data_IF_806246581913
#
_entry.id   IF_806246581913
#
_cell.length_a   1.000
_cell.length_b   1.000
_cell.length_c   1.000
_cell.angle_alpha   90.00
_cell.angle_beta   90.00
_cell.angle_gamma   90.00
#
_symmetry.space_group_name_H-M   'P 1'
#
loop_
_entity.id
_entity.type
_entity.pdbx_description
1 polymer ?
#
# COMPACT_ATOMS: atom_id res chain seq x y z
N UNK A 1 12.74 -20.02 0.77
CA UNK A 1 12.23 -19.38 -0.51
C UNK A 1 11.30 -18.43 -0.80
N UNK A 2 10.99 -17.60 -1.28
CA UNK A 2 9.70 -16.38 -1.20
C UNK A 2 8.73 -17.51 -1.10
N UNK A 3 8.25 -16.26 0.28
CA UNK A 3 7.12 -16.99 0.73
C UNK A 3 5.97 -17.06 0.60
N UNK A 4 5.65 -15.54 0.17
CA UNK A 4 4.45 -14.71 -1.08
C UNK A 4 4.82 -13.73 -1.62
N UNK A 5 3.86 -13.16 -2.08
CA UNK A 5 4.00 -11.89 -2.89
C UNK A 5 2.44 -11.20 -3.14
N UNK A 6 2.12 -10.23 -3.22
CA UNK A 6 1.06 -9.40 -2.98
C UNK A 6 1.20 -8.68 -4.07
N UNK A 7 -0.32 -8.35 -4.72
CA UNK A 7 -0.53 -7.70 -6.15
C UNK A 7 -1.35 -6.57 -5.63
N UNK A 8 -0.53 -5.34 -5.73
CA UNK A 8 -1.58 -3.86 -5.15
C UNK A 8 -2.64 -3.59 -6.42
N UNK A 9 -2.64 -3.94 -7.65
CA UNK A 9 -3.64 -3.44 -8.40
C UNK A 9 -3.14 -2.53 -8.91
N UNK A 10 -1.88 -1.71 -8.79
CA UNK A 10 -1.97 -0.31 -8.67
C UNK A 10 -0.32 0.08 -10.03
N UNK A 11 -0.42 0.60 -10.77
CA UNK A 11 0.58 0.90 -11.60
C UNK A 11 1.61 2.16 -11.72
N UNK A 12 2.43 2.50 -10.61
CA UNK A 12 3.33 3.65 -10.97
C UNK A 12 4.06 2.92 -9.70
N UNK A 13 5.28 4.01 -9.32
CA UNK A 13 6.31 4.08 -8.92
C UNK A 13 5.50 4.03 -7.32
N UNK A 14 6.62 2.67 -6.39
CA UNK A 14 5.74 2.61 -4.87
C UNK A 14 7.22 3.14 -4.02
N UNK A 15 6.92 3.84 -3.06
CA UNK A 15 8.05 4.40 -2.13
C UNK A 15 7.65 4.22 -0.45
N UNK A 16 6.60 3.35 -0.56
CA UNK A 16 5.77 2.65 0.51
C UNK A 16 7.06 1.64 1.62
N UNK A 17 7.40 2.45 2.62
CA UNK A 17 7.96 1.93 3.77
C UNK A 17 6.69 1.44 4.80
N UNK A 18 6.42 -0.19 4.62
CA UNK A 18 5.33 -1.18 5.18
C UNK A 18 6.11 -1.12 6.64
N UNK A 19 4.74 -0.75 7.48
CA UNK A 19 4.67 -1.06 9.26
C UNK A 19 3.57 -2.04 9.40
N UNK A 20 4.15 -2.94 10.30
CA UNK A 20 3.79 -3.94 11.33
C UNK A 20 3.52 -3.57 12.35
N UNK A 21 2.16 -3.90 13.16
CA UNK A 21 1.74 -3.78 14.48
C UNK A 21 0.80 -4.85 14.33
N UNK A 22 0.39 -5.85 15.56
CA UNK A 22 -0.05 -6.75 15.81
C UNK A 22 -0.61 -7.93 14.95
N UNK A 23 0.67 -8.13 13.80
CA UNK A 23 0.68 -9.64 13.10
C UNK A 23 0.26 -8.42 11.57
N UNK A 24 -0.27 -7.43 11.58
CA UNK A 24 -0.95 -6.77 10.88
C UNK A 24 0.29 -6.05 10.10
N UNK A 25 0.74 -6.63 8.65
CA UNK A 25 1.45 -5.38 7.52
C UNK A 25 0.33 -4.27 7.00
N UNK A 26 0.73 -3.02 6.94
CA UNK A 26 0.03 -1.96 6.62
C UNK A 26 1.18 -1.30 5.79
N UNK A 27 0.28 -1.32 4.19
CA UNK A 27 1.29 -0.74 3.20
C UNK A 27 0.45 0.36 2.30
N UNK A 28 0.76 1.48 1.92
CA UNK A 28 0.45 2.24 0.84
C UNK A 28 0.84 1.97 -0.36
N UNK A 29 -0.26 2.43 -1.39
CA UNK A 29 0.30 2.66 -2.54
C UNK A 29 0.09 3.72 -3.12
N UNK A 30 0.89 3.97 -4.35
CA UNK A 30 1.07 5.24 -5.37
C UNK A 30 -0.75 5.48 -5.44
N UNK A 31 -0.91 6.20 -5.15
CA UNK A 31 -2.50 7.20 -5.83
C UNK A 31 -3.47 6.81 -4.23
N UNK A 32 -2.16 6.67 -2.70
CA UNK A 32 -2.89 6.90 -1.68
C UNK A 32 -3.81 5.74 -1.36
N UNK A 33 -4.26 4.57 -2.07
CA UNK A 33 -4.72 3.29 -0.86
C UNK A 33 -3.78 2.61 0.06
N UNK A 34 -4.78 2.47 1.23
CA UNK A 34 -4.55 1.80 2.31
C UNK A 34 -4.59 0.25 2.05
N UNK A 35 -3.77 -0.62 2.68
CA UNK A 35 -3.80 -2.07 2.46
C UNK A 35 -3.52 -2.72 3.66
N UNK A 36 -4.06 -3.19 4.64
CA UNK A 36 -3.79 -4.25 5.51
C UNK A 36 -3.34 -5.75 5.08
N UNK A 37 -2.71 -5.94 4.92
CA UNK A 37 -2.11 -7.79 5.26
C UNK A 37 -2.06 -8.35 6.34
N UNK A 38 -2.59 -9.58 6.29
CA UNK A 38 -1.72 -10.65 7.52
C UNK A 38 -0.45 -10.68 7.19
N UNK A 39 0.78 -10.57 7.71
CA UNK A 39 2.09 -10.36 7.42
C UNK A 39 2.41 -11.76 7.32
N UNK A 40 2.03 -13.08 7.76
CA UNK A 40 2.36 -14.20 7.60
C UNK A 40 2.46 -15.16 5.60
N UNK A 41 0.94 -14.41 5.91
CA UNK A 41 0.25 -15.38 4.77
C UNK A 41 0.35 -14.17 3.57
N UNK A 42 0.41 -12.85 3.63
CA UNK A 42 0.01 -11.89 2.63
C UNK A 42 -1.15 -11.61 2.26
N UNK A 43 -2.37 -12.27 3.02
CA UNK A 43 -3.78 -12.37 2.78
C UNK A 43 -4.16 -10.84 2.87
N UNK A 44 -4.97 -10.25 2.29
CA UNK A 44 -5.36 -9.03 2.18
C UNK A 44 -6.32 -9.05 3.46
N UNK A 45 -6.62 -8.31 4.51
CA UNK A 45 -7.63 -8.00 5.48
C UNK A 45 -8.93 -7.21 5.06
N UNK A 46 -8.21 -6.24 4.68
CA UNK A 46 -9.01 -4.88 4.12
C UNK A 46 -8.20 -4.00 3.07
N UNK A 47 -8.84 -3.11 2.56
CA UNK A 47 -8.44 -2.48 1.79
C UNK A 47 -9.22 -0.89 2.03
N UNK A 48 -8.59 0.26 2.45
CA UNK A 48 -9.43 1.69 2.23
C UNK A 48 -8.81 1.94 0.44
N UNK A 49 -9.68 2.54 -0.33
CA UNK A 49 -9.38 3.00 -1.95
C UNK A 49 -9.81 4.87 -1.60
N UNK A 50 -8.59 5.04 -2.39
CA UNK A 50 -9.11 6.88 -1.64
C UNK A 50 -9.51 7.26 -2.76
N UNK A 51 -10.03 8.19 -2.41
CA UNK A 51 -11.26 8.85 -3.98
C UNK A 51 -9.99 9.43 -3.98
N UNK A 52 -9.48 9.62 -5.32
CA UNK A 52 -8.91 10.71 -5.62
C UNK A 52 -9.38 12.04 -6.43
N UNK A 53 -9.15 13.17 -6.00
CA UNK A 53 -9.29 14.48 -6.50
C UNK A 53 -8.73 14.55 -8.21
N UNK A 54 -9.15 15.33 -9.33
CA UNK A 54 -9.24 15.27 -10.29
C UNK A 54 -7.93 16.09 -10.20
N UNK A 55 -6.13 16.06 -9.86
CA UNK A 55 -5.58 16.99 -10.29
C UNK A 55 -4.81 15.95 -11.32
N UNK A 56 -3.73 17.01 -11.67
CA UNK A 56 -2.52 16.89 -12.93
C UNK A 56 -1.14 16.67 -11.91
N UNK A 57 -0.93 15.44 -11.58
CA UNK A 57 0.28 14.66 -11.14
C UNK A 57 1.29 15.15 -11.94
N UNK A 58 2.08 16.12 -11.44
CA UNK A 58 3.19 16.88 -12.21
C UNK A 58 4.53 15.89 -12.33
N UNK A 59 4.99 15.39 -10.71
CA UNK A 59 6.06 14.16 -10.09
C UNK A 59 5.18 12.72 -9.92
N UNK A 60 4.71 12.77 -10.67
CA UNK A 60 3.49 11.18 -10.29
C UNK A 60 2.70 11.18 -8.62
N UNK A 61 1.72 10.01 -8.34
CA UNK A 61 1.26 9.57 -7.17
C UNK A 61 1.75 9.72 -6.30
N UNK A 62 3.16 9.88 -5.65
CA UNK A 62 3.72 9.82 -4.65
C UNK A 62 3.34 9.34 -3.66
N UNK A 63 3.98 8.23 -2.64
CA UNK A 63 3.06 7.87 -1.61
C UNK A 63 4.42 7.52 -0.30
N UNK A 64 4.58 8.00 0.31
CA UNK A 64 6.28 7.32 1.08
C UNK A 64 5.89 6.25 2.33
N UNK A 65 4.92 5.61 2.45
CA UNK A 65 4.07 4.97 3.71
C UNK A 65 2.97 5.16 4.64
N UNK A 66 2.74 4.46 5.05
CA UNK A 66 1.71 4.97 6.14
C UNK A 66 2.88 5.33 7.58
N UNK A 67 2.04 5.92 8.77
CA UNK A 67 3.04 6.54 9.58
C UNK A 67 2.33 6.58 11.30
N UNK A 68 3.20 6.03 12.29
CA UNK A 68 2.60 5.86 13.15
C UNK A 68 3.14 6.79 14.73
#
# INVERSE_FOLDING_TARGET
GLTWKFNTGKKATFQTNPIVVDEIMYITTPFNDVIALNAETGTQIWRYQHKLRKDNFCCGPANRGPAV
#
